data_IF_845755687658
#
_entry.id   IF_845755687658
#
_cell.length_a   1.000
_cell.length_b   1.000
_cell.length_c   1.000
_cell.angle_alpha   90.00
_cell.angle_beta   90.00
_cell.angle_gamma   90.00
#
_symmetry.space_group_name_H-M   'P 1'
#
loop_
_entity.id
_entity.type
_entity.pdbx_description
1 polymer ?
#
# COMPACT_ATOMS: atom_id res chain seq x y z
N UNK A 1 -25.69 16.46 -0.05
CA UNK A 1 -25.96 15.19 0.03
C UNK A 1 -25.21 14.62 1.26
N UNK A 2 -25.07 14.20 2.24
CA UNK A 2 -24.36 13.42 3.23
C UNK A 2 -24.07 12.34 3.06
N UNK A 3 -24.19 10.89 2.38
CA UNK A 3 -23.61 10.03 1.53
C UNK A 3 -22.41 10.09 1.02
N UNK A 4 -21.94 10.91 -0.20
CA UNK A 4 -21.32 11.19 -0.50
C UNK A 4 -19.88 12.00 0.46
N UNK A 5 -20.81 12.99 1.40
CA UNK A 5 -19.46 13.20 2.28
C UNK A 5 -19.19 12.28 3.39
N UNK A 6 -19.73 11.50 3.58
CA UNK A 6 -19.25 10.05 4.84
C UNK A 6 -18.20 9.02 3.53
N UNK A 7 -18.61 8.80 2.44
CA UNK A 7 -17.79 8.35 1.35
C UNK A 7 -16.30 8.70 0.96
N UNK A 8 -16.79 9.84 0.75
CA UNK A 8 -15.54 10.18 0.54
C UNK A 8 -14.44 10.75 1.88
N UNK A 9 -14.77 10.86 3.23
CA UNK A 9 -14.23 10.96 4.44
C UNK A 9 -13.33 9.52 4.48
N UNK A 10 -13.77 8.66 4.29
CA UNK A 10 -13.50 6.94 4.28
C UNK A 10 -12.67 6.88 3.68
N UNK A 11 -12.84 7.25 2.08
CA UNK A 11 -11.73 7.04 0.96
C UNK A 11 -10.56 8.52 1.69
N UNK A 12 -10.46 9.71 2.24
CA UNK A 12 -9.19 9.95 2.79
C UNK A 12 -8.86 8.98 3.84
N UNK A 13 -9.35 8.73 5.03
CA UNK A 13 -8.58 8.35 5.85
C UNK A 13 -7.81 7.04 5.43
N UNK A 14 -8.62 6.02 4.68
CA UNK A 14 -7.68 5.37 3.71
C UNK A 14 -6.37 5.57 3.12
N UNK A 15 -6.24 6.77 2.37
CA UNK A 15 -5.46 7.38 1.83
C UNK A 15 -4.58 7.83 2.87
N UNK A 16 -4.66 8.70 3.85
CA UNK A 16 -3.81 8.71 4.78
C UNK A 16 -3.11 7.93 5.53
N UNK A 17 -3.49 6.59 5.67
CA UNK A 17 -2.85 5.45 6.21
C UNK A 17 -1.56 4.68 5.17
N UNK A 18 -1.91 4.99 4.11
CA UNK A 18 -0.74 4.73 2.54
C UNK A 18 0.06 5.76 2.70
N UNK A 19 -0.06 7.31 2.91
CA UNK A 19 0.73 7.93 2.81
C UNK A 19 2.04 8.14 4.06
N UNK A 20 1.12 7.59 5.16
CA UNK A 20 2.04 7.39 6.07
C UNK A 20 3.36 6.20 6.16
N UNK A 21 2.53 5.12 5.02
CA UNK A 21 2.92 4.19 4.91
C UNK A 21 4.60 4.44 3.80
N UNK A 22 4.11 5.35 2.82
CA UNK A 22 5.33 5.95 1.89
C UNK A 22 5.81 6.56 2.74
N UNK A 23 5.55 7.67 3.37
CA UNK A 23 6.59 8.45 4.09
C UNK A 23 7.44 7.55 4.70
N UNK A 24 7.48 6.63 5.21
CA UNK A 24 8.20 5.71 6.26
C UNK A 24 9.28 5.02 5.19
N UNK A 25 8.82 4.46 4.10
CA UNK A 25 9.62 4.19 3.11
C UNK A 25 10.79 5.41 2.89
N UNK A 26 10.45 6.51 2.34
CA UNK A 26 10.96 7.64 1.89
C UNK A 26 12.29 7.98 3.12
N UNK A 27 11.45 7.74 3.94
CA UNK A 27 12.46 7.73 5.31
C UNK A 27 13.33 7.07 5.60
N UNK A 28 13.35 5.80 5.45
CA UNK A 28 14.04 4.62 5.23
C UNK A 28 15.13 5.13 4.26
N UNK A 29 14.82 5.14 3.02
CA UNK A 29 15.87 5.73 2.05
C UNK A 29 16.58 6.63 2.26
N UNK A 30 16.02 7.74 2.11
CA UNK A 30 16.87 8.95 2.90
C UNK A 30 17.74 9.17 4.39
N UNK A 31 17.34 8.84 5.26
CA UNK A 31 17.93 9.20 6.53
C UNK A 31 18.85 7.35 6.48
N UNK A 32 18.81 6.19 6.03
CA UNK A 32 19.39 5.02 6.02
C UNK A 32 20.61 4.52 4.90
N UNK A 33 20.13 4.82 3.67
CA UNK A 33 20.63 4.18 2.67
C UNK A 33 21.56 5.20 1.22
N UNK A 34 20.99 6.34 1.74
CA UNK A 34 21.12 7.26 0.74
C UNK A 34 22.60 8.08 1.05
N UNK A 35 23.70 6.73 2.09
CA UNK A 35 24.92 7.57 2.13
C UNK A 35 25.43 6.47 2.16
N UNK A 36 24.91 5.19 1.55
CA UNK A 36 26.15 3.78 1.97
C UNK A 36 26.55 3.87 0.50
N UNK A 37 27.68 3.47 0.57
CA UNK A 37 28.78 2.95 -0.23
C UNK A 37 28.37 1.28 -1.06
N UNK A 38 26.89 0.60 -0.78
CA UNK A 38 26.94 -0.50 -1.47
C UNK A 38 25.19 -1.08 -0.06
N UNK A 39 24.92 -1.80 -0.80
CA UNK A 39 23.72 -2.02 -0.25
C UNK A 39 23.54 -3.74 0.04
N UNK A 40 23.25 -4.08 0.95
CA UNK A 40 22.96 -5.99 1.24
C UNK A 40 21.74 -6.35 0.20
N UNK A 41 21.30 -7.25 -0.10
CA UNK A 41 20.65 -8.08 -0.68
C UNK A 41 19.46 -7.98 -0.11
N UNK A 42 19.39 -8.09 1.07
CA UNK A 42 18.24 -8.14 2.24
C UNK A 42 17.53 -6.58 2.97
N UNK A 43 18.80 -5.65 2.44
CA UNK A 43 18.21 -4.47 2.26
C UNK A 43 16.96 -4.29 1.71
N UNK A 44 17.70 -4.24 0.09
CA UNK A 44 16.86 -4.10 -1.54
C UNK A 44 15.68 -4.74 -1.09
N UNK A 45 15.71 -5.91 -1.21
CA UNK A 45 14.56 -6.91 -1.00
C UNK A 45 13.17 -6.51 0.18
N UNK A 46 13.70 -6.19 1.05
CA UNK A 46 12.74 -5.55 2.05
C UNK A 46 12.04 -4.20 1.80
N UNK A 47 13.04 -2.68 0.82
CA UNK A 47 12.00 -2.30 0.21
C UNK A 47 11.07 -2.49 -1.20
N UNK A 48 11.53 -3.22 -1.91
CA UNK A 48 11.30 -4.03 -2.83
C UNK A 48 10.57 -4.84 -2.53
N UNK A 49 10.03 -5.46 -1.41
CA UNK A 49 8.42 -6.01 -0.76
C UNK A 49 7.54 -5.10 -0.48
N UNK A 50 8.34 -4.13 0.47
CA UNK A 50 7.27 -2.87 1.02
C UNK A 50 6.83 -1.91 -0.15
N UNK A 51 7.12 -1.41 -1.03
CA UNK A 51 6.99 -0.94 -2.10
C UNK A 51 6.01 -1.51 -2.83
N UNK A 52 5.94 -3.39 -3.14
CA UNK A 52 5.09 -3.95 -3.77
C UNK A 52 3.93 -3.81 -3.31
N UNK A 53 3.91 -4.05 -2.00
CA UNK A 53 2.97 -4.18 -0.92
C UNK A 53 2.21 -2.89 -0.98
N UNK A 54 2.73 -1.87 -0.90
CA UNK A 54 1.84 -0.05 -1.17
C UNK A 54 1.14 -0.36 -2.07
N UNK A 55 1.79 -0.72 -3.62
CA UNK A 55 1.49 -0.61 -4.81
C UNK A 55 0.53 -1.62 -5.33
N UNK A 56 0.32 -2.83 -4.55
CA UNK A 56 -0.78 -3.81 -4.38
C UNK A 56 -2.17 -3.05 -3.63
N UNK A 57 -1.88 -2.56 -2.29
CA UNK A 57 -2.61 -1.75 -1.59
C UNK A 57 -3.57 -0.81 -2.42
N UNK A 58 -2.68 0.31 -3.40
CA UNK A 58 -3.08 0.87 -4.10
C UNK A 58 -3.56 0.72 -4.79
N UNK A 59 -3.67 -0.45 -5.70
CA UNK A 59 -4.74 -1.40 -6.94
C UNK A 59 -5.90 -1.50 -6.03
N UNK A 60 -5.81 -2.21 -5.19
CA UNK A 60 -6.83 -2.86 -4.35
C UNK A 60 -8.16 -1.84 -3.40
N UNK A 61 -7.79 -0.62 -3.44
CA UNK A 61 -8.58 0.34 -2.68
C UNK A 61 -10.09 0.63 -2.94
N UNK A 62 -10.96 0.93 -1.96
CA UNK A 62 -12.31 1.12 -2.69
C UNK A 62 -12.70 2.31 -3.75
N UNK A 63 -11.65 2.95 -3.84
CA UNK A 63 -11.47 4.14 -4.68
C UNK A 63 -11.51 3.64 -6.40
N UNK A 64 -10.46 3.14 -6.04
CA UNK A 64 -10.00 2.65 -7.67
C UNK A 64 -11.06 1.36 -7.77
N UNK A 65 -11.86 0.58 -6.88
CA UNK A 65 -12.94 -0.30 -7.31
C UNK A 65 -14.40 0.17 -7.55
N UNK A 66 -14.62 1.18 -7.10
CA UNK A 66 -16.16 1.44 -6.65
C UNK A 66 -15.67 3.41 -7.13
N UNK A 67 -15.18 3.96 -6.50
CA UNK A 67 -15.56 5.43 -7.15
C UNK A 67 -15.32 5.75 -8.69
N UNK A 68 -13.65 5.38 -9.10
CA UNK A 68 -13.11 5.69 -10.26
C UNK A 68 -14.04 5.24 -11.76
N UNK A 69 -14.90 4.00 -11.42
CA UNK A 69 -15.57 3.18 -12.74
C UNK A 69 -16.99 3.94 -12.35
N UNK A 70 -17.53 4.70 -10.98
CA UNK A 70 -19.01 5.32 -10.93
C UNK A 70 -18.31 7.04 -11.47
N UNK A 71 -17.49 7.44 -11.72
CA UNK A 71 -16.79 8.59 -12.28
C UNK A 71 -16.86 8.52 -13.74
N UNK A 72 -16.41 7.58 -14.40
CA UNK A 72 -16.41 7.25 -15.56
C UNK A 72 -18.01 6.94 -16.25
N UNK A 73 -18.72 6.18 -15.56
CA UNK A 73 -19.63 5.79 -16.14
C UNK A 73 -20.83 7.55 -16.11
N UNK A 74 -20.60 7.89 -15.00
CA UNK A 74 -21.46 9.57 -14.79
C UNK A 74 -20.66 10.43 -15.95
N UNK A 75 -19.58 10.25 -15.99
CA UNK A 75 -18.68 11.41 -17.36
C UNK A 75 -19.08 10.89 -18.66
N UNK A 76 -18.76 9.54 -19.05
CA UNK A 76 -19.58 9.17 -20.19
C UNK A 76 -20.77 10.05 -20.78
N UNK A 77 -22.07 10.04 -19.60
CA UNK A 77 -23.04 10.48 -19.38
C UNK A 77 -23.33 12.10 -19.83
N UNK A 78 -22.13 12.82 -18.89
CA UNK A 78 -22.48 13.75 -18.36
C UNK A 78 -21.45 15.11 -19.54
N UNK A 79 -20.56 14.43 -20.28
CA UNK A 79 -19.54 15.06 -21.25
C UNK A 79 -18.78 16.02 -20.04
N UNK A 80 -18.69 14.96 -19.12
CA UNK A 80 -18.06 15.76 -17.63
C UNK A 80 -16.49 16.23 -17.92
N UNK A 81 -15.47 17.26 -17.04
CA UNK A 81 -14.10 17.70 -17.11
C UNK A 81 -13.31 16.52 -16.64
N UNK A 82 -13.66 15.15 -16.20
CA UNK A 82 -13.06 14.17 -15.51
C UNK A 82 -12.15 13.58 -16.08
N UNK A 83 -12.09 13.50 -17.53
CA UNK A 83 -11.49 12.05 -18.00
C UNK A 83 -9.90 12.50 -18.44
N UNK A 84 -9.24 14.39 -18.66
CA UNK A 84 -8.06 14.67 -18.20
C UNK A 84 -6.95 13.85 -16.75
N UNK A 85 -8.32 14.01 -15.86
CA UNK A 85 -7.31 13.59 -14.92
C UNK A 85 -8.01 12.63 -14.50
N UNK A 86 -8.84 11.55 -15.21
CA UNK A 86 -8.53 10.25 -15.02
C UNK A 86 -7.38 9.75 -15.77
N UNK A 87 -6.80 9.98 -17.08
CA UNK A 87 -5.93 9.56 -17.76
C UNK A 87 -4.61 10.38 -16.82
N UNK A 88 -4.21 11.52 -16.46
CA UNK A 88 -3.78 11.84 -15.62
C UNK A 88 -2.94 10.35 -13.92
N UNK A 89 -4.57 10.16 -13.60
CA UNK A 89 -3.85 9.24 -12.21
C UNK A 89 -3.81 8.01 -13.13
N UNK A 90 -3.78 7.33 -14.18
CA UNK A 90 -3.39 6.36 -14.36
C UNK A 90 -2.23 6.32 -15.15
N UNK A 91 -1.56 7.48 -15.72
CA UNK A 91 -0.53 7.72 -15.85
C UNK A 91 0.52 7.62 -14.28
N UNK A 92 -0.27 8.32 -13.61
CA UNK A 92 0.39 8.53 -12.14
C UNK A 92 0.96 6.53 -11.87
N UNK A 93 -0.35 5.93 -11.78
CA UNK A 93 0.01 4.43 -11.43
C UNK A 93 0.59 4.02 -11.75
N UNK A 94 0.97 3.93 -13.49
CA UNK A 94 1.86 3.38 -14.50
C UNK A 94 3.72 4.15 -14.31
N UNK A 95 3.63 4.93 -14.06
CA UNK A 95 5.19 5.55 -13.64
C UNK A 95 5.46 5.22 -12.21
N UNK A 96 4.42 4.97 -11.36
CA UNK A 96 4.70 4.02 -10.05
C UNK A 96 5.07 2.66 -10.34
N UNK A 97 4.49 2.13 -11.11
CA UNK A 97 5.22 1.02 -11.76
C UNK A 97 6.20 0.82 -11.99
N UNK A 98 6.32 1.16 -12.95
CA UNK A 98 7.76 1.45 -13.54
C UNK A 98 9.14 1.59 -13.05
N UNK A 99 8.67 2.76 -11.94
CA UNK A 99 9.88 2.65 -11.06
C UNK A 99 9.81 2.03 -10.23
N UNK A 100 8.71 0.95 -9.73
CA UNK A 100 9.14 -0.17 -8.86
C UNK A 100 9.19 -0.95 -9.61
N UNK A 101 9.39 -1.46 -10.90
CA UNK A 101 10.15 -2.71 -11.46
C UNK A 101 11.61 -2.24 -11.59
N UNK A 102 11.56 -0.76 -12.21
CA UNK A 102 13.10 -0.06 -11.97
C UNK A 102 14.01 -0.74 -10.99
N UNK A 103 13.41 -0.02 -9.18
CA UNK A 103 13.92 -0.84 -8.00
C UNK A 103 14.22 -1.91 -8.28
N UNK A 104 13.01 -3.12 -8.33
CA UNK A 104 13.41 -4.51 -8.04
C UNK A 104 14.51 -4.81 -9.16
N UNK A 105 14.60 -4.32 -10.59
CA UNK A 105 15.86 -4.98 -11.36
C UNK A 105 16.98 -4.28 -10.90
N UNK A 106 17.17 -3.36 -10.10
CA UNK A 106 18.38 -3.03 -9.50
C UNK A 106 18.74 -3.30 -8.49
N UNK A 107 17.74 -3.90 -7.77
CA UNK A 107 17.77 -4.50 -6.26
C UNK A 107 18.19 -6.64 -6.68
N UNK A 108 17.68 -7.09 -7.52
CA UNK A 108 17.95 -8.41 -8.15
C UNK A 108 19.49 -8.49 -8.66
N UNK A 109 20.07 -7.28 -9.10
CA UNK A 109 21.61 -6.43 -9.34
C UNK A 109 22.31 -7.06 -8.16
N UNK A 110 23.22 -6.61 -8.42
CA UNK A 110 24.40 -6.46 -7.23
C UNK A 110 24.45 -5.06 -6.95
N UNK A 111 24.07 -4.46 -5.86
CA UNK A 111 24.14 -3.04 -5.60
C UNK A 111 25.08 -2.74 -4.70
N UNK A 112 26.77 -2.73 -4.97
CA UNK A 112 27.64 -2.65 -4.91
C UNK A 112 28.71 -1.33 -4.88
N UNK A 113 28.29 0.10 -5.31
CA UNK A 113 28.91 1.16 -5.50
C UNK A 113 27.79 2.07 -4.99
N UNK A 114 28.06 3.14 -4.47
CA UNK A 114 27.84 4.48 -4.65
C UNK A 114 26.57 4.72 -5.41
N UNK A 115 27.22 4.92 -6.91
CA UNK A 115 26.03 4.95 -7.72
C UNK A 115 25.16 3.83 -7.93
N UNK A 116 25.36 2.88 -7.60
CA UNK A 116 23.98 1.46 -7.46
C UNK A 116 22.98 2.09 -6.52
N UNK A 117 23.56 2.68 -5.49
CA UNK A 117 22.80 3.04 -4.42
C UNK A 117 22.34 4.48 -4.67
N UNK A 118 22.41 4.91 -5.37
CA UNK A 118 21.56 6.30 -5.70
C UNK A 118 20.77 5.80 -6.78
N UNK A 119 20.95 5.23 -7.52
CA UNK A 119 20.15 4.85 -8.55
C UNK A 119 19.05 3.67 -8.17
N UNK A 120 19.44 3.15 -6.85
CA UNK A 120 18.13 2.42 -6.53
C UNK A 120 17.23 3.43 -5.50
N UNK A 121 18.01 4.31 -5.21
CA UNK A 121 17.37 5.40 -4.39
C UNK A 121 16.53 6.58 -4.79
N UNK A 122 16.79 6.48 -5.94
CA UNK A 122 15.95 7.87 -7.05
C UNK A 122 15.27 6.77 -7.76
N UNK A 123 15.29 5.06 -8.07
CA UNK A 123 13.87 4.72 -8.31
C UNK A 123 12.98 4.93 -7.19
N UNK A 124 13.36 4.36 -6.09
CA UNK A 124 12.45 4.35 -4.79
C UNK A 124 11.74 5.74 -4.85
N UNK A 125 11.88 7.47 -4.81
CA UNK A 125 11.88 8.11 -4.63
C UNK A 125 10.99 8.55 -5.99
N UNK A 126 10.96 7.87 -7.09
CA UNK A 126 10.66 7.93 -8.01
C UNK A 126 9.03 8.13 -7.76
N UNK A 127 8.90 6.06 -7.21
CA UNK A 127 7.97 5.50 -6.98
C UNK A 127 7.28 6.06 -5.94
N UNK A 128 7.55 6.81 -4.81
CA UNK A 128 7.12 7.46 -3.66
C UNK A 128 6.41 9.25 -4.50
N UNK A 129 7.35 9.61 -5.45
CA UNK A 129 6.85 11.27 -5.87
C UNK A 129 5.44 10.84 -6.83
N UNK A 130 5.69 9.44 -7.42
CA UNK A 130 4.12 9.28 -8.74
C UNK A 130 2.99 8.86 -7.98
N UNK A 131 3.26 8.11 -6.22
CA UNK A 131 2.26 7.49 -5.52
C UNK A 131 1.37 9.14 -4.81
N UNK A 132 2.66 9.86 -4.49
CA UNK A 132 2.02 11.63 -3.62
C UNK A 132 1.43 12.36 -4.36
N UNK A 133 2.11 12.53 -5.83
CA UNK A 133 0.98 13.45 -6.27
C UNK A 133 -0.45 12.61 -6.74
N UNK A 134 -0.44 11.61 -7.26
CA UNK A 134 -1.64 10.78 -7.35
C UNK A 134 -2.42 10.96 -6.08
N UNK A 135 -2.22 10.89 -4.87
CA UNK A 135 -3.41 11.00 -3.67
C UNK A 135 -3.31 12.69 -3.44
N UNK A 136 -2.64 13.29 -3.85
CA UNK A 136 -2.53 14.79 -4.01
C UNK A 136 -3.85 15.39 -5.23
N UNK A 137 -4.24 14.81 -6.38
CA UNK A 137 -4.84 14.95 -7.02
C UNK A 137 -6.10 14.16 -6.82
N UNK A 138 -5.82 12.85 -6.13
CA UNK A 138 -7.50 12.33 -6.01
C UNK A 138 -8.32 13.64 -4.94
N UNK A 139 -7.27 13.89 -3.74
CA UNK A 139 -8.14 14.85 -2.77
C UNK A 139 -8.67 16.18 -3.08
N UNK A 140 -7.69 16.37 -3.70
CA UNK A 140 -7.80 18.14 -3.95
C UNK A 140 -9.03 18.69 -5.80
N UNK A 141 -9.11 17.50 -6.30
CA UNK A 141 -9.68 17.52 -7.80
C UNK A 141 -10.74 16.37 -7.95
N UNK A 142 -9.97 14.95 -7.99
CA UNK A 142 -11.27 13.97 -7.96
C UNK A 142 -12.10 14.20 -7.34
N UNK A 143 -12.24 14.13 -5.93
CA UNK A 143 -13.15 14.56 -4.65
C UNK A 143 -14.27 15.32 -5.04
N UNK A 144 -13.94 16.66 -5.56
CA UNK A 144 -14.56 17.48 -5.61
C UNK A 144 -15.32 17.45 -7.10
N UNK A 145 -14.87 16.98 -8.09
CA UNK A 145 -15.22 16.61 -9.50
C UNK A 145 -16.47 15.69 -9.13
N UNK A 146 -15.73 14.47 -8.53
CA UNK A 146 -17.23 13.34 -8.22
C UNK A 146 -18.60 13.76 -7.56
N UNK A 147 -18.14 14.59 -6.17
CA UNK A 147 -19.18 15.16 -6.12
C UNK A 147 -20.47 15.65 -6.44
N UNK A 148 -19.72 16.38 -8.07
CA UNK A 148 -20.54 17.22 -8.64
C UNK A 148 -21.26 16.49 -9.59
N UNK A 149 -20.27 15.54 -10.06
CA UNK A 149 -20.66 14.97 -11.82
C UNK A 149 -21.65 14.07 -11.17
N UNK A 150 -21.53 13.04 -9.65
CA UNK A 150 -22.02 11.80 -9.51
C UNK A 150 -23.47 11.88 -8.64
N UNK A 151 -24.32 11.53 -9.30
CA UNK A 151 -25.83 11.52 -9.18
C UNK A 151 -25.94 11.15 -7.53
N UNK A 152 -27.32 11.33 -6.84
CA UNK A 152 -27.31 10.97 -5.71
C UNK A 152 -27.37 9.65 -5.22
N UNK A 153 -29.01 8.96 -5.79
CA UNK A 153 -28.56 7.66 -6.04
C UNK A 153 -27.54 6.71 -6.68
N UNK A 154 -26.91 7.42 -7.75
CA UNK A 154 -25.21 6.65 -7.68
C UNK A 154 -24.10 6.78 -6.81
N UNK A 155 -24.39 7.60 -5.83
CA UNK A 155 -23.64 7.96 -4.61
C UNK A 155 -23.97 6.56 -3.21
N UNK A 156 -25.59 6.51 -3.06
CA UNK A 156 -25.87 5.37 -2.77
C UNK A 156 -25.42 4.30 -3.04
N UNK A 157 -25.23 3.67 -4.25
CA UNK A 157 -25.00 2.06 -4.55
C UNK A 157 -23.38 2.40 -4.18
N UNK A 158 -22.27 3.13 -4.46
CA UNK A 158 -21.18 3.55 -4.31
C UNK A 158 -21.06 3.34 -2.76
N UNK A 159 -21.71 3.76 -2.23
CA UNK A 159 -21.55 3.51 -0.61
C UNK A 159 -21.72 2.07 -0.23
N UNK A 160 -23.27 1.89 -0.46
CA UNK A 160 -23.35 0.53 -0.05
C UNK A 160 -22.22 -1.00 -0.45
N UNK A 161 -21.67 -0.67 -2.36
CA UNK A 161 -20.63 -1.30 -2.51
C UNK A 161 -19.34 -1.35 -1.36
N UNK A 162 -18.93 -0.16 -1.34
CA UNK A 162 -17.96 -0.01 -0.14
C UNK A 162 -18.38 -0.81 1.17
N UNK A 163 -19.42 -0.37 2.26
CA UNK A 163 -19.53 -1.19 3.26
C UNK A 163 -19.56 -2.46 3.05
N UNK A 164 -20.28 -3.38 1.84
CA UNK A 164 -20.36 -4.36 1.71
C UNK A 164 -19.00 -5.09 1.30
N UNK A 165 -18.14 -4.64 0.65
CA UNK A 165 -16.21 -5.14 0.77
C UNK A 165 -15.96 -4.98 2.06
N UNK A 166 -16.28 -4.00 2.94
CA UNK A 166 -15.52 -3.80 3.89
C UNK A 166 -16.06 -5.24 5.07
N UNK A 167 -17.45 -5.77 5.24
CA UNK A 167 -18.17 -6.61 5.92
C UNK A 167 -17.36 -8.05 5.23
N UNK A 168 -17.34 -7.85 3.83
CA UNK A 168 -16.88 -9.46 3.46
C UNK A 168 -15.02 -9.12 3.87
N UNK A 169 -14.68 -8.06 3.63
CA UNK A 169 -13.22 -8.38 4.20
C UNK A 169 -12.84 -8.52 5.74
N UNK A 170 -13.61 -8.39 6.53
CA UNK A 170 -13.65 -8.57 8.16
C UNK A 170 -13.43 -9.82 8.22
N UNK A 171 -14.83 -10.63 7.39
CA UNK A 171 -15.15 -11.62 7.97
C UNK A 171 -13.75 -12.83 7.26
N UNK A 172 -13.53 -12.16 6.40
CA UNK A 172 -11.77 -13.21 5.49
C UNK A 172 -10.97 -12.91 6.38
N UNK A 173 -10.45 -11.71 7.29
CA UNK A 173 -9.84 -11.57 8.28
C UNK A 173 -9.42 -12.59 9.24
N UNK A 174 -10.77 -13.01 9.74
CA UNK A 174 -10.61 -13.97 10.61
C UNK A 174 -10.30 -15.07 10.65
N UNK A 175 -9.88 -15.92 9.67
CA UNK A 175 -9.95 -17.27 9.05
C UNK A 175 -8.25 -17.79 9.09
N UNK A 176 -7.11 -16.90 9.47
CA UNK A 176 -5.86 -16.86 9.64
C UNK A 176 -5.79 -17.81 11.09
N UNK A 177 -5.25 -18.99 10.77
CA UNK A 177 -5.01 -19.81 12.11
C UNK A 177 -4.17 -19.00 13.12
N UNK A 178 -4.19 -18.96 14.26
CA UNK A 178 -2.96 -18.26 15.18
C UNK A 178 -1.61 -19.26 14.95
N UNK A 179 -0.70 -18.32 14.97
CA UNK A 179 0.71 -19.55 14.37
C UNK A 179 0.75 -20.50 16.19
N UNK A 180 0.91 -21.47 15.33
CA UNK A 180 0.90 -22.74 16.98
C UNK A 180 1.88 -22.15 17.63
N UNK A 181 1.76 -22.11 18.94
CA UNK A 181 2.67 -21.59 19.53
C UNK A 181 3.46 -22.64 19.89
N UNK A 182 4.77 -22.13 20.15
CA UNK A 182 6.05 -22.72 20.48
C UNK A 182 6.05 -23.42 21.89
N UNK A 183 4.81 -24.01 22.42
CA UNK A 183 4.42 -24.25 23.51
C UNK A 183 4.92 -25.85 23.38
N UNK A 184 5.69 -26.51 23.51
CA UNK A 184 6.14 -27.81 23.35
C UNK A 184 7.18 -28.36 23.20
N UNK A 185 8.18 -27.52 23.78
CA UNK A 185 9.78 -28.16 24.05
C UNK A 185 10.14 -27.65 25.21
N UNK A 186 9.38 -27.87 26.49
CA UNK A 186 9.85 -27.27 27.55
C UNK A 186 9.83 -28.63 28.81
N UNK A 187 8.95 -29.80 28.55
CA UNK A 187 8.64 -30.97 29.37
C UNK A 187 9.14 -31.89 29.27
N UNK A 188 10.05 -32.01 28.49
CA UNK A 188 10.67 -33.47 28.33
C UNK A 188 11.96 -33.34 29.05
N UNK A 189 12.44 -32.48 30.26
CA UNK A 189 13.51 -32.50 30.42
C UNK A 189 14.11 -32.77 32.07
N UNK A 190 12.77 -32.66 32.42
CA UNK A 190 12.50 -32.63 34.12
C UNK A 190 12.19 -34.27 34.58
N UNK A 191 12.46 -35.63 34.34
CA UNK A 191 11.55 -36.49 34.54
C UNK A 191 12.95 -37.84 34.33
N UNK A 192 14.15 -37.20 34.87
CA UNK A 192 15.26 -38.75 34.86
C UNK A 192 16.15 -37.79 35.75
N UNK A 193 15.97 -37.91 37.31
CA UNK A 193 16.65 -39.00 38.03
C UNK A 193 17.99 -39.70 38.52
N UNK A 194 18.14 -38.12 39.05
CA UNK A 194 19.98 -38.25 39.57
C UNK A 194 19.37 -39.90 40.68
N UNK A 195 20.01 -40.40 40.92
CA UNK A 195 20.34 -41.10 42.38
C UNK A 195 21.37 -40.92 43.13
N UNK A 196 21.06 -40.00 44.45
CA UNK A 196 22.05 -39.83 45.89
C UNK A 196 22.07 -41.18 46.26
N UNK A 197 23.53 -41.30 46.53
CA UNK A 197 23.52 -42.16 47.47
C UNK A 197 25.15 -41.81 47.98
N UNK A 198 25.25 -41.91 49.24
CA UNK A 198 26.59 -41.29 49.97
C UNK A 198 27.50 -42.46 50.57
N UNK A 199 28.64 -42.21 50.69
CA UNK A 199 29.67 -42.95 51.83
C UNK A 199 30.47 -43.98 51.34
N UNK A 200 31.12 -44.70 51.09
CA UNK A 200 32.64 -44.58 51.76
C UNK A 200 33.62 -44.71 50.43
#
# INVERSE_FOLDING_TARGET
MLTATYTLVALSVEQTNLRVSLHAVQQLVQKSYARQSALTEGQADYVCDTLRRLYESCQGRKLDRFLLPALRRAGAVANAPAEPLLCELDMLSRSAAEALGTACRLAAGSIASEEDVDAFCLAVERFCVALELRFDREERELFPIARGVIAGDAWFAVANQMLAYDAYREEHRGRVPPPASRAGRGEAAHRQGLPVSYLH
#
